data_IF_977887431541
#
_entry.id   IF_977887431541
#
_cell.length_a   1.000
_cell.length_b   1.000
_cell.length_c   1.000
_cell.angle_alpha   90.00
_cell.angle_beta   90.00
_cell.angle_gamma   90.00
#
_symmetry.space_group_name_H-M   'P 1'
#
loop_
_entity.id
_entity.type
_entity.pdbx_description
1 polymer ?
#
# COMPACT_ATOMS: atom_id res chain seq x y z
N UNK A 1 -47.30 -18.40 32.67
CA UNK A 1 -46.78 -17.32 31.80
C UNK A 1 -45.49 -17.90 31.73
N UNK A 2 -44.67 -18.52 30.50
CA UNK A 2 -42.96 -18.98 30.92
C UNK A 2 -42.81 -17.25 29.73
N UNK A 3 -41.81 -16.68 30.96
CA UNK A 3 -40.57 -15.90 30.34
C UNK A 3 -40.22 -16.60 29.36
N UNK A 4 -39.93 -16.24 28.02
CA UNK A 4 -38.63 -16.66 27.00
C UNK A 4 -37.93 -15.80 26.99
N UNK A 5 -36.70 -15.97 27.78
CA UNK A 5 -35.80 -15.27 27.71
C UNK A 5 -34.66 -15.42 26.64
N UNK A 6 -35.05 -14.31 25.72
CA UNK A 6 -34.10 -14.48 23.96
C UNK A 6 -32.69 -13.80 24.43
N UNK A 7 -31.22 -14.75 24.75
CA UNK A 7 -29.93 -14.00 25.10
C UNK A 7 -30.36 -13.66 23.54
N UNK A 8 -29.22 -12.40 23.13
CA UNK A 8 -28.64 -12.53 21.90
C UNK A 8 -27.79 -13.30 21.44
N UNK A 9 -27.58 -14.25 20.78
CA UNK A 9 -26.32 -14.93 19.84
C UNK A 9 -25.08 -13.94 19.96
N UNK A 10 -24.24 -14.05 20.49
CA UNK A 10 -22.83 -13.25 20.39
C UNK A 10 -22.94 -13.29 18.69
N UNK A 11 -22.64 -11.82 17.70
CA UNK A 11 -22.24 -11.89 16.49
C UNK A 11 -20.72 -12.30 16.90
N UNK A 12 -20.39 -13.62 15.50
CA UNK A 12 -19.13 -13.68 15.57
C UNK A 12 -18.53 -12.71 15.00
N UNK A 13 -17.06 -12.03 15.60
CA UNK A 13 -16.65 -11.36 14.72
C UNK A 13 -16.23 -11.96 13.91
N UNK A 14 -16.86 -10.90 12.44
CA UNK A 14 -16.62 -11.54 11.46
C UNK A 14 -14.74 -11.22 11.56
N UNK A 15 -13.89 -12.35 10.76
CA UNK A 15 -12.51 -12.04 10.89
C UNK A 15 -12.09 -11.08 10.33
N UNK A 16 -11.70 -9.63 10.89
CA UNK A 16 -11.03 -8.59 10.52
C UNK A 16 -10.07 -9.01 9.53
N UNK A 17 -9.85 -9.12 8.51
CA UNK A 17 -8.67 -9.60 7.56
C UNK A 17 -7.28 -8.11 7.98
N UNK A 18 -7.11 -9.55 8.71
CA UNK A 18 -5.19 -9.17 9.57
C UNK A 18 -4.52 -8.63 8.38
N UNK A 19 -4.11 -7.08 8.14
CA UNK A 19 -3.18 -6.40 7.48
C UNK A 19 -2.21 -7.11 7.61
N UNK A 20 -1.80 -8.29 6.47
CA UNK A 20 -0.33 -8.83 6.60
C UNK A 20 0.45 -8.39 5.53
N UNK A 21 1.69 -8.48 5.72
CA UNK A 21 2.97 -8.38 4.79
C UNK A 21 3.08 -9.66 4.00
N UNK A 22 3.29 -9.66 2.18
CA UNK A 22 3.67 -10.68 2.02
C UNK A 22 4.53 -11.77 2.26
N UNK A 23 4.49 -12.81 2.85
CA UNK A 23 5.29 -13.32 2.68
C UNK A 23 5.64 -15.13 2.13
N UNK A 24 6.24 -16.40 2.67
CA UNK A 24 6.24 -17.38 2.33
C UNK A 24 4.88 -18.42 2.11
N UNK A 25 4.15 -18.11 3.19
CA UNK A 25 3.39 -18.78 3.60
C UNK A 25 1.71 -17.82 2.77
N UNK A 26 1.69 -16.80 2.64
CA UNK A 26 0.66 -15.83 1.85
C UNK A 26 0.45 -16.72 0.83
N UNK A 27 -1.00 -17.27 0.45
CA UNK A 27 -1.28 -17.77 -0.49
C UNK A 27 -1.48 -17.65 -2.39
N UNK A 28 -1.00 -18.11 -2.97
CA UNK A 28 -0.31 -18.01 -4.81
C UNK A 28 -0.92 -16.93 -5.44
N UNK A 29 -2.61 -16.77 -4.71
CA UNK A 29 -3.24 -16.09 -5.86
C UNK A 29 -3.10 -14.87 -5.30
N UNK A 30 -2.64 -14.17 -4.06
CA UNK A 30 -2.13 -12.92 -3.07
C UNK A 30 -0.88 -12.60 -4.11
N UNK A 31 -0.26 -13.54 -3.86
CA UNK A 31 1.22 -13.34 -4.35
C UNK A 31 1.26 -13.05 -5.90
N UNK A 32 0.71 -13.69 -6.34
CA UNK A 32 0.55 -13.23 -8.14
C UNK A 32 -0.11 -12.12 -8.39
N UNK A 33 -0.94 -11.64 -7.50
CA UNK A 33 -1.92 -10.49 -8.07
C UNK A 33 -0.63 -9.22 -7.52
N UNK A 34 -0.10 -9.66 -6.41
CA UNK A 34 0.83 -8.43 -6.63
C UNK A 34 2.15 -8.08 -7.32
N UNK A 35 2.69 -9.33 -8.02
CA UNK A 35 3.21 -9.54 -9.05
C UNK A 35 3.16 -8.88 -10.15
N UNK A 36 1.57 -9.42 -10.26
CA UNK A 36 0.63 -8.61 -11.59
C UNK A 36 1.00 -7.22 -11.62
N UNK A 37 0.51 -6.52 -10.17
CA UNK A 37 0.58 -5.11 -10.02
C UNK A 37 1.72 -4.58 -9.82
N UNK A 38 2.88 -5.08 -9.75
CA UNK A 38 4.32 -4.91 -9.59
C UNK A 38 4.65 -4.35 -11.36
N UNK A 39 4.34 -5.67 -12.29
CA UNK A 39 4.67 -6.00 -13.42
C UNK A 39 3.91 -4.47 -14.15
N UNK A 40 2.93 -4.15 -13.90
CA UNK A 40 1.75 -2.79 -14.26
C UNK A 40 3.01 -1.82 -13.88
N UNK A 41 3.57 -1.53 -12.68
CA UNK A 41 4.20 -0.82 -12.02
C UNK A 41 5.83 -0.34 -13.23
N UNK A 42 6.56 -1.76 -13.09
CA UNK A 42 7.25 -1.54 -14.14
C UNK A 42 7.37 -0.69 -15.29
N UNK A 43 6.28 -1.00 -15.88
CA UNK A 43 5.74 -0.60 -17.04
C UNK A 43 5.11 0.28 -17.47
N UNK A 44 4.79 1.31 -16.34
CA UNK A 44 4.60 2.62 -16.29
C UNK A 44 5.53 3.48 -17.31
N UNK A 45 5.06 4.13 -18.46
CA UNK A 45 6.20 4.90 -19.06
C UNK A 45 6.24 6.52 -18.11
N UNK A 46 7.14 6.17 -17.11
CA UNK A 46 7.67 7.11 -16.33
C UNK A 46 9.75 7.09 -17.00
N UNK A 47 9.83 8.87 -17.66
CA UNK A 47 11.08 8.80 -17.65
C UNK A 47 12.17 8.88 -16.54
N UNK A 48 11.84 9.51 -15.35
CA UNK A 48 12.76 9.61 -14.32
C UNK A 48 13.40 8.01 -13.86
N UNK A 49 14.62 8.69 -13.97
CA UNK A 49 15.10 7.53 -13.50
C UNK A 49 15.16 6.41 -11.71
N UNK A 50 14.11 7.60 -10.97
CA UNK A 50 13.93 7.01 -9.75
C UNK A 50 11.91 7.37 -10.26
N UNK A 51 11.17 5.92 -10.12
CA UNK A 51 9.45 5.94 -9.65
C UNK A 51 9.29 6.31 -8.61
N UNK A 52 8.64 7.31 -8.42
CA UNK A 52 8.14 7.98 -7.18
C UNK A 52 6.45 7.73 -7.11
N UNK A 53 5.95 6.98 -6.63
CA UNK A 53 4.40 6.09 -6.76
C UNK A 53 3.60 6.45 -5.40
N UNK A 54 3.00 7.39 -5.02
CA UNK A 54 1.64 7.44 -4.05
C UNK A 54 0.50 6.54 -4.02
N UNK A 55 0.59 5.55 -3.53
CA UNK A 55 -0.69 5.13 -2.93
C UNK A 55 -1.83 6.18 -2.09
N UNK A 56 -3.20 5.94 -2.48
CA UNK A 56 -4.16 6.84 -1.88
C UNK A 56 -5.33 6.23 -2.13
N UNK A 57 -5.97 6.27 -1.78
CA UNK A 57 -8.04 6.09 -1.37
C UNK A 57 -8.58 6.86 -1.25
N UNK A 58 -10.36 6.72 -1.73
CA UNK A 58 -11.07 7.95 -1.43
C UNK A 58 -11.47 7.88 -0.19
N UNK A 59 -11.63 6.68 1.18
CA UNK A 59 -11.48 7.14 2.28
C UNK A 59 -10.87 5.74 2.99
N UNK A 60 -11.07 5.94 4.36
CA UNK A 60 -10.40 4.87 5.18
C UNK A 60 -10.83 3.70 4.97
N UNK A 61 -9.31 2.65 5.36
CA UNK A 61 -10.05 1.61 5.40
C UNK A 61 -9.89 0.35 3.87
N UNK A 62 -9.85 1.18 2.94
CA UNK A 62 -9.89 0.61 1.61
C UNK A 62 -8.27 0.21 1.09
N UNK A 63 -7.65 -0.22 2.49
CA UNK A 63 -6.96 -1.00 2.44
C UNK A 63 -5.06 -0.21 1.26
N UNK A 64 -5.04 0.98 1.80
CA UNK A 64 -4.06 1.97 0.85
C UNK A 64 -2.47 1.37 1.41
N UNK A 65 -2.55 1.69 2.45
CA UNK A 65 -1.15 0.65 3.25
C UNK A 65 -0.53 -0.41 3.38
N UNK A 66 -2.16 -1.46 3.29
CA UNK A 66 -1.79 -2.83 2.38
C UNK A 66 -0.84 -3.11 1.31
N UNK A 67 -2.02 -2.26 0.52
CA UNK A 67 -1.39 -2.19 -0.96
C UNK A 67 0.11 -1.70 -1.01
N UNK A 68 0.37 -0.17 -0.35
CA UNK A 68 1.75 0.12 -0.38
C UNK A 68 2.96 -0.15 -0.12
N UNK A 69 2.85 -0.89 1.08
CA UNK A 69 3.75 -2.32 1.51
C UNK A 69 3.99 -2.81 0.63
N UNK A 70 2.91 -3.64 0.50
CA UNK A 70 3.25 -5.27 -0.48
C UNK A 70 3.47 -5.10 -1.91
N UNK A 71 3.35 -3.93 -2.22
CA UNK A 71 4.15 -3.30 -4.06
C UNK A 71 5.57 -3.04 -3.38
N UNK A 72 5.97 -2.48 -2.34
CA UNK A 72 7.36 -2.11 -1.98
C UNK A 72 7.71 -3.25 -1.77
N UNK A 73 7.48 -4.22 -0.95
CA UNK A 73 8.12 -5.40 -0.96
C UNK A 73 8.51 -6.64 -2.21
N UNK A 74 7.28 -6.43 -2.96
CA UNK A 74 7.35 -7.26 -3.97
C UNK A 74 8.20 -6.31 -4.90
N UNK A 75 7.88 -5.21 -5.13
CA UNK A 75 9.05 -4.95 -5.96
C UNK A 75 10.85 -4.90 -5.54
N UNK A 76 10.99 -4.50 -4.28
CA UNK A 76 12.18 -5.04 -3.72
C UNK A 76 12.52 -6.34 -3.85
N UNK A 77 11.57 -7.28 -3.81
CA UNK A 77 12.22 -8.67 -3.84
C UNK A 77 12.30 -8.93 -5.63
N UNK A 78 11.58 -9.01 -6.20
CA UNK A 78 10.90 -9.29 -7.89
C UNK A 78 12.58 -8.30 -8.84
N UNK A 79 13.23 -7.22 -8.25
CA UNK A 79 13.90 -6.47 -9.17
C UNK A 79 15.53 -6.77 -8.73
N UNK A 80 16.33 -7.04 -9.54
CA UNK A 80 18.08 -6.99 -9.01
C UNK A 80 18.33 -5.59 -9.15
N UNK A 81 18.81 -5.71 -8.16
CA UNK A 81 20.28 -4.66 -7.67
C UNK A 81 18.78 -3.12 -7.84
N UNK A 82 17.83 -3.45 -7.71
CA UNK A 82 16.99 -2.32 -7.48
C UNK A 82 16.69 -1.98 -5.69
N UNK A 83 16.91 -0.61 -5.36
CA UNK A 83 16.84 0.03 -4.35
C UNK A 83 15.76 0.65 -4.01
N UNK A 84 15.02 0.22 -3.41
CA UNK A 84 13.42 0.41 -2.81
C UNK A 84 12.79 1.09 -1.68
N UNK A 85 12.24 2.48 -1.66
CA UNK A 85 11.71 3.14 -0.09
C UNK A 85 11.10 3.28 -0.25
N UNK A 86 10.04 2.63 1.32
CA UNK A 86 9.01 3.32 1.26
C UNK A 86 8.49 4.28 2.34
N UNK A 87 7.78 4.99 1.82
CA UNK A 87 7.42 6.35 2.83
C UNK A 87 6.05 6.27 3.68
N UNK A 88 5.93 6.05 4.83
CA UNK A 88 4.91 6.59 5.72
C UNK A 88 4.44 7.62 5.83
N UNK A 89 3.52 8.45 4.59
CA UNK A 89 3.26 9.59 4.89
C UNK A 89 1.60 9.99 5.21
N UNK A 90 0.63 8.76 5.30
CA UNK A 90 -0.27 8.88 6.58
C UNK A 90 0.12 9.20 8.21
N UNK A 91 0.62 10.39 8.61
CA UNK A 91 0.84 11.14 9.73
C UNK A 91 -0.35 10.85 10.98
N UNK A 92 -1.55 10.79 10.18
CA UNK A 92 -2.96 10.65 10.57
C UNK A 92 -3.26 9.47 11.29
N UNK A 93 -3.18 8.18 10.55
CA UNK A 93 -3.19 7.03 10.60
C UNK A 93 -2.28 6.19 10.42
N UNK A 94 -0.83 6.42 11.00
CA UNK A 94 0.03 5.99 10.24
C UNK A 94 -0.07 3.98 10.51
N UNK A 95 -0.03 3.15 9.68
CA UNK A 95 -0.09 1.63 9.38
C UNK A 95 1.04 0.63 9.01
N UNK A 96 2.05 1.56 8.62
CA UNK A 96 3.56 0.89 7.74
C UNK A 96 3.80 0.43 9.17
N UNK A 97 4.39 1.02 10.33
CA UNK A 97 4.96 0.56 11.37
C UNK A 97 4.67 -0.79 12.21
N UNK A 98 2.91 -0.86 12.19
CA UNK A 98 2.26 -1.91 12.07
C UNK A 98 2.31 -3.57 11.72
N UNK A 99 2.27 -2.87 10.49
CA UNK A 99 2.65 -4.03 9.10
C UNK A 99 3.61 -4.54 9.40
N UNK A 100 4.82 -4.34 9.40
CA UNK A 100 6.05 -4.40 9.25
C UNK A 100 6.62 -4.85 10.65
N UNK A 101 6.10 -4.71 11.84
CA UNK A 101 6.38 -4.73 13.03
C UNK A 101 7.38 -3.96 13.80
N UNK A 102 7.59 -2.78 13.30
CA UNK A 102 8.59 -1.84 13.64
C UNK A 102 8.20 -1.23 15.10
N UNK A 103 8.82 -0.63 15.71
CA UNK A 103 8.70 0.22 17.22
C UNK A 103 7.51 1.54 16.20
N UNK A 104 6.76 1.82 16.82
CA UNK A 104 5.72 3.02 16.64
C UNK A 104 5.89 4.39 17.61
N UNK A 105 7.11 4.12 18.61
CA UNK A 105 7.46 4.72 19.30
C UNK A 105 8.40 6.07 18.63
N UNK A 106 8.96 5.02 17.52
CA UNK A 106 10.50 5.79 17.40
C UNK A 106 9.82 6.89 15.89
N UNK A 107 11.01 7.96 16.09
CA UNK A 107 10.98 8.82 15.00
C UNK A 107 11.45 8.76 13.44
N UNK A 108 10.39 9.41 12.94
CA UNK A 108 10.32 9.19 11.56
C UNK A 108 10.04 10.26 10.53
N UNK A 109 9.48 9.83 10.02
CA UNK A 109 9.37 11.51 8.45
C UNK A 109 9.14 13.22 9.01
N UNK A 110 7.86 12.91 10.39
CA UNK A 110 7.28 13.60 10.61
C UNK A 110 8.31 14.52 11.82
N UNK A 111 9.65 14.00 12.43
CA UNK A 111 10.45 15.02 13.35
C UNK A 111 11.22 15.17 12.43
N UNK A 112 11.79 14.58 11.47
CA UNK A 112 12.61 14.89 10.68
C UNK A 112 12.12 16.45 9.38
N UNK A 113 10.75 16.33 9.20
CA UNK A 113 10.31 17.13 8.21
C UNK A 113 9.88 18.40 9.66
N UNK A 114 9.77 18.54 10.70
CA UNK A 114 9.16 19.28 11.83
C UNK A 114 10.70 19.87 12.52
N UNK A 115 11.95 19.49 11.14
CA UNK A 115 13.68 20.24 11.97
C UNK A 115 13.79 19.29 13.73
N UNK A 116 13.30 18.35 14.20
CA UNK A 116 13.28 17.77 15.01
C UNK A 116 14.83 16.80 15.24
N UNK A 117 14.57 16.19 14.07
CA UNK A 117 15.80 15.23 13.64
C UNK A 117 17.18 15.58 12.35
N UNK A 118 18.33 16.31 12.29
CA UNK A 118 18.90 16.52 11.65
C UNK A 118 19.14 15.37 10.12
N UNK A 119 18.50 14.06 10.11
CA UNK A 119 18.42 13.44 9.04
C UNK A 119 17.57 12.27 9.17
N UNK A 120 17.12 12.03 8.49
CA UNK A 120 15.56 11.15 8.22
C UNK A 120 16.31 9.46 8.62
N UNK A 121 14.89 9.15 9.71
CA UNK A 121 15.25 7.91 10.19
C UNK A 121 15.23 6.46 9.46
N UNK A 122 16.39 6.39 8.48
CA UNK A 122 15.76 5.18 7.26
C UNK A 122 15.97 3.59 8.21
N UNK A 123 15.14 3.09 7.93
CA UNK A 123 15.47 1.48 8.23
C UNK A 123 15.17 0.24 7.26
N UNK A 124 16.39 0.36 7.35
CA UNK A 124 16.68 -1.26 6.31
C UNK A 124 16.24 -2.50 6.65
N UNK A 125 15.25 -3.32 6.34
CA UNK A 125 14.38 -4.32 6.83
C UNK A 125 15.27 -5.80 5.71
N UNK A 126 16.25 -6.53 6.06
CA UNK A 126 16.82 -7.57 5.24
C UNK A 126 15.93 -8.13 4.75
N UNK A 127 15.08 -8.66 5.52
CA UNK A 127 14.44 -10.27 5.17
C UNK A 127 13.46 -9.49 3.47
N UNK A 128 12.90 -8.07 3.86
CA UNK A 128 12.41 -7.89 2.29
C UNK A 128 13.05 -6.96 1.47
N UNK A 129 14.33 -6.99 1.61
CA UNK A 129 15.40 -5.73 0.75
C UNK A 129 14.75 -4.66 0.44
N UNK A 130 13.97 -4.15 1.91
CA UNK A 130 13.13 -2.47 1.67
C UNK A 130 14.04 -1.70 2.43
N UNK A 131 13.85 -0.55 2.69
CA UNK A 131 14.41 0.36 3.24
C UNK A 131 12.65 1.27 3.48
N UNK A 132 12.67 1.78 5.03
CA UNK A 132 11.54 2.48 5.66
C UNK A 132 11.51 3.80 5.82
N UNK A 133 10.78 4.70 5.61
CA UNK A 133 10.93 5.71 6.57
C UNK A 133 9.19 5.66 7.14
N UNK A 134 9.03 5.43 8.01
CA UNK A 134 7.98 5.83 8.78
C UNK A 134 7.23 6.86 9.23
N UNK A 135 6.47 7.52 9.46
CA UNK A 135 5.88 8.47 9.52
C UNK A 135 6.12 9.26 10.96
N UNK A 136 6.77 8.81 12.31
CA UNK A 136 6.76 9.01 13.03
C UNK A 136 5.93 9.35 14.14
N UNK A 137 5.98 10.20 15.33
CA UNK A 137 5.45 10.33 16.15
C UNK A 137 4.47 11.63 16.67
N UNK A 138 5.46 12.56 16.02
CA UNK A 138 4.89 13.83 16.42
C UNK A 138 3.78 14.35 15.89
N UNK A 139 3.12 15.16 17.09
CA UNK A 139 1.87 15.52 17.09
C UNK A 139 1.81 16.86 16.18
N UNK A 140 2.46 16.96 14.80
CA UNK A 140 2.23 18.88 14.29
C UNK A 140 1.42 17.98 12.72
N UNK A 141 1.22 19.92 12.97
CA UNK A 141 0.07 20.10 11.39
C UNK A 141 0.48 19.16 10.24
N UNK A 142 0.18 18.00 9.63
CA UNK A 142 0.89 17.12 8.59
C UNK A 142 1.19 18.00 7.37
N UNK A 143 -0.66 18.42 7.11
CA UNK A 143 -0.74 19.28 5.38
C UNK A 143 0.80 20.25 5.81
N UNK A 144 0.91 20.99 6.72
CA UNK A 144 2.35 21.53 6.44
C UNK A 144 3.29 21.54 6.74
N UNK A 145 4.07 20.63 6.78
CA UNK A 145 5.18 19.28 6.90
C UNK A 145 5.28 18.93 5.61
N UNK A 146 3.80 18.20 5.11
CA UNK A 146 4.42 17.53 3.91
C UNK A 146 4.55 18.26 2.37
N UNK A 147 3.74 19.61 3.07
CA UNK A 147 3.98 20.87 1.77
C UNK A 147 5.04 21.50 1.65
N UNK A 148 6.02 21.24 2.61
CA UNK A 148 7.52 22.09 2.86
C UNK A 148 8.58 21.75 1.90
N UNK A 149 9.54 23.09 1.78
CA UNK A 149 10.47 22.59 0.53
C UNK A 149 11.54 21.06 1.23
N UNK A 150 11.44 21.17 3.24
CA UNK A 150 12.26 20.26 3.71
C UNK A 150 11.88 18.57 3.07
N UNK A 151 10.42 18.57 2.68
CA UNK A 151 9.90 17.31 1.79
C UNK A 151 10.56 17.06 0.11
N UNK A 152 10.06 18.59 -0.24
CA UNK A 152 11.33 18.58 -1.32
C UNK A 152 12.40 18.17 -1.57
N UNK A 153 13.36 18.65 -0.30
CA UNK A 153 15.04 18.08 -0.15
C UNK A 153 14.60 16.89 -0.24
N UNK A 154 13.76 15.83 0.72
CA UNK A 154 14.12 14.62 1.17
C UNK A 154 13.95 14.23 -0.32
N UNK A 155 13.14 14.49 -1.03
CA UNK A 155 12.58 13.70 -1.62
C UNK A 155 13.91 13.49 -3.12
N UNK A 156 14.05 15.06 -3.29
CA UNK A 156 15.41 15.16 -4.05
C UNK A 156 16.45 14.14 -3.68
N UNK A 157 16.89 14.46 -2.57
CA UNK A 157 18.21 13.94 -1.83
C UNK A 157 17.94 11.70 -1.94
N UNK A 158 16.26 11.43 -2.03
CA UNK A 158 15.92 10.00 -2.15
C UNK A 158 16.61 9.53 -3.51
N UNK A 159 15.73 10.55 -4.54
CA UNK A 159 15.85 9.92 -5.69
C UNK A 159 17.31 9.68 -6.22
N UNK A 160 18.40 10.00 -5.81
CA UNK A 160 19.57 9.66 -6.46
C UNK A 160 19.90 8.57 -5.84
N UNK A 161 19.63 7.58 -4.80
CA UNK A 161 20.05 6.51 -3.94
C UNK A 161 18.90 5.82 -3.97
N UNK A 162 17.61 5.63 -4.49
CA UNK A 162 16.36 4.59 -4.87
C UNK A 162 16.02 4.87 -6.00
N UNK A 163 15.60 3.68 -6.68
CA UNK A 163 15.18 3.41 -7.92
C UNK A 163 13.64 2.85 -8.10
N UNK A 164 13.28 3.08 -6.68
CA UNK A 164 11.00 3.41 -6.77
C UNK A 164 11.38 3.62 -5.10
N UNK A 165 10.61 4.93 -4.66
CA UNK A 165 10.10 5.44 -4.09
C UNK A 165 8.86 5.22 -3.77
N UNK A 166 8.05 4.26 -3.04
CA UNK A 166 5.97 4.55 -2.72
C UNK A 166 5.93 5.34 -1.15
N UNK A 167 4.91 5.91 -1.56
CA UNK A 167 4.42 6.63 -0.71
C UNK A 167 3.31 6.27 0.07
N UNK A 168 2.69 5.77 0.80
CA UNK A 168 1.41 5.71 1.68
C UNK A 168 0.78 6.74 2.32
N UNK A 169 -0.45 7.32 1.86
CA UNK A 169 -0.46 8.76 1.80
C UNK A 169 -1.92 8.11 2.34
N UNK A 170 -2.74 9.25 2.96
CA UNK A 170 -3.79 9.12 3.49
C UNK A 170 -4.93 9.53 2.72
N UNK A 171 -6.19 9.28 3.03
CA UNK A 171 -7.22 9.16 2.00
C UNK A 171 -7.77 10.76 1.46
N UNK A 172 -7.94 10.76 0.13
CA UNK A 172 -7.59 12.62 -0.75
C UNK A 172 -9.20 13.24 -0.52
N UNK A 173 -9.59 12.30 -0.43
CA UNK A 173 -11.66 13.01 -0.24
C UNK A 173 -11.68 13.09 1.53
N UNK A 174 -11.01 13.15 2.31
CA UNK A 174 -10.78 13.49 3.53
C UNK A 174 -9.82 14.54 3.93
N UNK A 175 -8.74 14.23 3.55
CA UNK A 175 -7.83 15.31 3.79
C UNK A 175 -6.77 15.50 2.95
N UNK A 176 -6.22 16.94 2.76
CA UNK A 176 -5.54 17.63 1.24
C UNK A 176 -4.14 17.10 1.54
N UNK A 177 -3.15 16.14 2.40
CA UNK A 177 -1.77 15.59 2.53
C UNK A 177 -1.81 15.04 1.31
N UNK A 178 -1.94 14.62 1.27
CA UNK A 178 -1.96 13.47 -0.02
C UNK A 178 -1.70 14.48 -1.38
N UNK A 179 -2.08 15.19 -1.72
CA UNK A 179 -2.19 16.65 -2.88
C UNK A 179 -0.94 17.45 -2.52
N UNK A 180 -0.64 18.28 -1.53
CA UNK A 180 0.76 18.57 -1.46
C UNK A 180 1.87 17.40 -2.19
N UNK A 181 2.30 16.72 -2.03
CA UNK A 181 2.89 15.70 -2.52
C UNK A 181 2.60 15.52 -4.29
N UNK A 182 1.77 16.38 -5.10
CA UNK A 182 1.90 16.06 -6.55
C UNK A 182 3.46 16.64 -7.44
N UNK A 183 4.10 17.59 -6.52
CA UNK A 183 5.08 18.09 -7.47
C UNK A 183 6.58 17.64 -6.94
N UNK A 184 6.09 15.92 -6.09
CA UNK A 184 7.56 15.06 -6.25
C UNK A 184 7.37 14.06 -6.08
N UNK A 185 6.09 13.52 -6.43
CA UNK A 185 5.86 12.41 -7.18
C UNK A 185 5.70 12.45 -8.66
N UNK A 186 5.31 10.83 -9.41
CA UNK A 186 5.01 10.92 -10.73
C UNK A 186 3.61 10.56 -11.12
N UNK A 187 2.91 9.99 -9.94
CA UNK A 187 1.79 9.73 -9.99
C UNK A 187 0.81 9.08 -8.49
N UNK A 188 -0.37 8.63 -8.81
CA UNK A 188 -1.16 7.99 -8.02
C UNK A 188 -1.49 6.89 -8.00
N UNK A 189 -1.62 5.54 -7.29
CA UNK A 189 -2.19 4.29 -7.67
C UNK A 189 -3.46 4.54 -6.91
N UNK A 190 -4.91 4.37 -6.78
CA UNK A 190 -6.05 4.61 -5.83
C UNK A 190 -6.76 3.33 -5.76
N UNK A 191 -6.26 2.79 -4.42
CA UNK A 191 -6.84 1.69 -3.35
C UNK A 191 -8.19 1.78 -3.29
N UNK A 192 -8.69 0.65 -4.08
CA UNK A 192 -10.43 0.45 -3.56
C UNK A 192 -10.51 -0.77 -2.65
N UNK A 193 -11.77 -0.98 -2.14
CA UNK A 193 -11.92 -2.20 -1.36
C UNK A 193 -13.18 -3.13 -1.84
N UNK A 194 -13.46 -4.32 -2.27
CA UNK A 194 -14.38 -4.88 -2.89
C UNK A 194 -15.37 -4.77 -1.75
N UNK A 195 -16.96 -4.86 -2.01
CA UNK A 195 -17.71 -4.94 -1.12
C UNK A 195 -17.84 -3.42 0.21
N UNK A 196 -16.71 -2.60 -0.05
CA UNK A 196 -16.23 -1.50 0.95
C UNK A 196 -16.91 -0.05 -0.10
N UNK A 197 -15.83 -0.18 -1.06
CA UNK A 197 -15.59 1.26 -1.37
C UNK A 197 -16.94 1.20 -2.56
N UNK A 198 -16.98 2.53 -2.42
CA UNK A 198 -18.65 2.70 -3.57
C UNK A 198 -18.00 3.26 -4.52
N UNK A 199 -18.50 3.94 -5.82
CA UNK A 199 -18.23 4.29 -7.24
C UNK A 199 -18.28 5.63 -6.78
N UNK A 200 -18.98 6.34 -6.15
CA UNK A 200 -19.35 7.35 -6.25
C UNK A 200 -17.85 8.27 -5.51
N UNK A 201 -17.11 7.53 -4.52
CA UNK A 201 -15.98 7.93 -3.82
C UNK A 201 -14.97 7.51 -4.95
N UNK A 202 -14.70 6.65 -5.40
CA UNK A 202 -13.68 6.68 -6.28
C UNK A 202 -14.02 7.55 -7.14
N UNK A 203 -14.47 7.99 -7.82
CA UNK A 203 -14.90 9.21 -9.29
C UNK A 203 -14.84 10.79 -8.20
N UNK A 204 -15.04 10.50 -7.24
CA UNK A 204 -14.63 12.04 -6.64
C UNK A 204 -13.37 11.78 -6.24
N UNK A 205 -12.92 10.73 -6.15
CA UNK A 205 -10.97 10.82 -5.44
C UNK A 205 -10.16 10.89 -6.83
N UNK A 206 -11.09 10.57 -7.83
CA UNK A 206 -10.06 10.84 -9.46
C UNK A 206 -10.72 11.94 -9.81
N UNK A 207 -11.79 12.90 -9.39
CA UNK A 207 -11.63 14.51 -9.87
C UNK A 207 -11.08 15.24 -8.79
N UNK A 208 -10.73 15.00 -7.81
CA UNK A 208 -9.68 15.49 -6.85
C UNK A 208 -8.54 15.70 -6.68
N UNK A 209 -8.01 14.52 -7.69
CA UNK A 209 -6.77 13.95 -8.31
C UNK A 209 -6.39 15.01 -9.74
N UNK A 210 -7.37 14.96 -10.79
CA UNK A 210 -7.33 15.67 -11.57
C UNK A 210 -7.27 16.96 -11.77
N UNK A 211 -8.34 17.67 -10.72
CA UNK A 211 -8.66 18.88 -10.40
C UNK A 211 -6.61 19.80 -10.22
N UNK A 212 -6.12 18.47 -9.59
CA UNK A 212 -4.38 19.16 -9.30
C UNK A 212 -3.30 19.06 -10.33
N UNK A 213 -3.91 18.71 -11.19
CA UNK A 213 -3.22 18.07 -12.60
C UNK A 213 -2.10 16.65 -12.05
N UNK A 214 -2.98 15.94 -11.17
CA UNK A 214 -2.37 14.89 -10.66
C UNK A 214 -2.63 13.48 -11.78
N UNK A 215 -1.11 12.77 -12.15
CA UNK A 215 -1.59 11.19 -13.13
C UNK A 215 -1.98 10.84 -12.21
N UNK A 216 -2.75 9.91 -12.64
CA UNK A 216 -3.47 8.93 -12.20
C UNK A 216 -3.18 7.04 -12.76
N UNK A 217 -2.13 6.24 -12.16
CA UNK A 217 -1.75 4.86 -12.71
C UNK A 217 -2.77 4.16 -12.60
N UNK A 218 -3.59 4.55 -12.23
CA UNK A 218 -4.85 3.45 -12.26
C UNK A 218 -5.69 3.07 -10.14
N UNK A 219 -6.68 1.90 -10.48
CA UNK A 219 -7.20 1.57 -9.65
C UNK A 219 -6.53 0.27 -9.39
N UNK A 220 -6.68 -0.03 -7.78
CA UNK A 220 -6.45 -1.31 -7.79
C UNK A 220 -7.60 -1.79 -6.55
N UNK A 221 -8.24 -2.92 -6.86
CA UNK A 221 -9.29 -3.47 -6.18
C UNK A 221 -8.63 -4.34 -5.62
N UNK A 222 -8.93 -4.14 -4.40
CA UNK A 222 -8.53 -5.05 -3.17
C UNK A 222 -9.88 -5.94 -2.52
N UNK A 223 -9.20 -7.37 -1.44
CA UNK A 223 -10.63 -8.05 -1.10
C UNK A 223 -11.11 -8.57 -1.65
N UNK A 224 -11.15 -8.53 -3.26
CA UNK A 224 -11.89 -9.51 -3.97
C UNK A 224 -12.24 -11.30 -3.53
N UNK A 225 -13.19 -11.57 -3.00
CA UNK A 225 -13.74 -12.66 -2.53
C UNK A 225 -13.26 -13.27 -3.80
N UNK A 226 -12.60 -14.70 -4.06
CA UNK A 226 -12.45 -15.43 -5.32
C UNK A 226 -13.33 -16.50 -5.17
N UNK A 227 -14.56 -15.93 -5.94
CA UNK A 227 -15.51 -17.08 -6.05
C UNK A 227 -14.63 -18.49 -6.23
N UNK A 228 -14.72 -20.05 -5.80
CA UNK A 228 -14.25 -21.06 -6.47
C UNK A 228 -14.04 -21.29 -7.64
N UNK A 229 -12.96 -21.36 -8.15
CA UNK A 229 -12.15 -20.83 -9.88
C UNK A 229 -13.23 -21.89 -10.11
N UNK A 230 -13.86 -22.05 -11.00
CA UNK A 230 -14.82 -22.82 -11.81
C UNK A 230 -13.43 -23.28 -12.78
N UNK A 231 -13.07 -24.53 -12.26
CA UNK A 231 -12.17 -25.77 -12.58
C UNK A 231 -11.82 -25.11 -14.23
N UNK A 232 -12.57 -25.28 -14.62
CA UNK A 232 -12.55 -25.29 -16.13
C UNK A 232 -11.39 -24.03 -16.66
N UNK A 233 -11.68 -23.17 -16.66
CA UNK A 233 -10.81 -21.72 -16.84
C UNK A 233 -9.52 -21.60 -16.77
N UNK A 234 -9.22 -22.26 -15.42
CA UNK A 234 -7.45 -21.90 -15.17
C UNK A 234 -6.84 -23.30 -15.65
N UNK A 235 -7.39 -24.53 -15.86
CA UNK A 235 -6.58 -25.71 -16.26
C UNK A 235 -6.62 -25.40 -17.84
N UNK A 236 -7.26 -24.50 -18.90
CA UNK A 236 -7.26 -24.20 -20.14
C UNK A 236 -5.90 -22.91 -20.18
N UNK A 237 -5.40 -22.08 -19.11
CA UNK A 237 -4.30 -21.70 -18.91
C UNK A 237 -2.87 -22.40 -18.53
N UNK A 238 -2.77 -23.42 -17.60
CA UNK A 238 -1.73 -24.23 -16.94
C UNK A 238 -1.41 -25.29 -18.48
N UNK A 239 -2.24 -25.78 -19.32
CA UNK A 239 -1.99 -27.04 -20.25
C UNK A 239 -1.32 -26.41 -21.14
N UNK A 240 -1.53 -24.72 -21.75
CA UNK A 240 -0.78 -24.28 -22.55
C UNK A 240 0.56 -23.82 -22.58
N UNK A 241 1.24 -23.74 -21.63
CA UNK A 241 2.49 -23.63 -21.03
C UNK A 241 3.32 -24.62 -20.64
N UNK A 242 3.22 -25.40 -21.00
CA UNK A 242 3.81 -27.34 -20.19
C UNK A 242 4.82 -27.18 -18.89
N UNK A 243 4.16 -26.80 -18.02
CA UNK A 243 4.73 -27.01 -16.46
C UNK A 243 4.14 -27.83 -15.73
N UNK A 244 4.17 -28.87 -15.10
CA UNK A 244 3.99 -29.81 -14.17
C UNK A 244 3.77 -29.15 -12.70
N UNK A 245 3.15 -28.28 -12.50
CA UNK A 245 2.60 -27.76 -11.19
C UNK A 245 1.44 -28.55 -10.69
N UNK A 246 1.84 -30.06 -10.21
CA UNK A 246 0.87 -30.54 -9.03
C UNK A 246 -0.09 -29.79 -8.11
N UNK A 247 -1.09 -29.67 -7.56
CA UNK A 247 -1.45 -29.25 -6.45
C UNK A 247 -2.07 -30.47 -5.54
N UNK A 248 -0.95 -31.08 -4.60
CA UNK A 248 -1.49 -31.93 -3.68
C UNK A 248 -2.21 -31.11 -2.79
N UNK A 249 -3.52 -31.16 -2.60
CA UNK A 249 -4.04 -31.41 -1.03
C UNK A 249 -4.04 -32.28 -0.42
N UNK A 250 -3.45 -31.97 0.42
CA UNK A 250 -3.82 -32.88 2.03
C UNK A 250 -4.82 -32.40 2.41
N UNK A 251 -5.88 -33.15 2.07
CA UNK A 251 -6.95 -33.09 3.02
C UNK A 251 -7.10 -34.14 4.40
N UNK A 252 -6.73 -33.52 5.34
CA UNK A 252 -6.74 -33.51 6.55
C UNK A 252 -8.00 -34.31 7.11
N UNK A 253 -8.51 -35.42 7.51
CA UNK A 253 -9.33 -36.15 8.24
C UNK A 253 -10.09 -34.92 9.54
#
# INVERSE_FOLDING_TARGET
MKKFSIKPKALNKKSEIELTTIDKNTPFAIREAFKSLYTNVLYLNIEDKCKKIAVTSAYSGEGKSCIATNLAITYALNSENKRVLLIDVDMRQPKISKLLSLDRKQHGLSEYLAGIDEAPNLIYIPEYKLTVLPSGATNVNPTKLIGSSKMEELVRACEDKYDCIIFDTPPVTVVTDAIHLNNNINGYIIAARADYSNINGINECIEILNRTGAEIFGVVLSSLKLKKPNRSRYIKYGTRYGGKYSYTQEESK
#
